data_IF_802440151253
#
_entry.id   IF_802440151253
#
_cell.length_a   1.000
_cell.length_b   1.000
_cell.length_c   1.000
_cell.angle_alpha   90.00
_cell.angle_beta   90.00
_cell.angle_gamma   90.00
#
_symmetry.space_group_name_H-M   'P 1'
#
loop_
_entity.id
_entity.type
_entity.pdbx_description
1 polymer ?
#
# COMPACT_ATOMS: atom_id res chain seq x y z
N UNK A 1 19.09 -12.69 7.34
CA UNK A 1 20.38 -13.93 7.13
C UNK A 1 19.38 -14.59 6.25
N UNK A 2 20.62 -14.72 5.06
CA UNK A 2 19.74 -16.01 3.84
C UNK A 2 18.71 -15.64 2.92
N UNK A 3 18.93 -15.33 1.91
CA UNK A 3 18.81 -15.70 0.70
C UNK A 3 17.65 -16.82 0.55
N UNK A 4 16.99 -16.63 -0.01
CA UNK A 4 15.81 -17.49 -0.41
C UNK A 4 15.85 -17.59 -2.12
N UNK A 5 16.64 -18.92 -2.80
CA UNK A 5 16.31 -19.38 -3.98
C UNK A 5 15.37 -19.58 -5.01
N UNK A 6 15.83 -18.59 -5.97
CA UNK A 6 14.77 -19.09 -6.96
C UNK A 6 14.76 -20.27 -7.53
N UNK A 7 13.13 -20.75 -8.17
CA UNK A 7 13.12 -22.06 -8.69
C UNK A 7 12.44 -21.65 -9.87
N UNK A 8 13.34 -21.86 -11.12
CA UNK A 8 13.26 -21.49 -12.52
C UNK A 8 12.65 -22.26 -13.01
N UNK A 9 10.83 -22.01 -13.60
CA UNK A 9 10.12 -22.85 -14.28
C UNK A 9 10.45 -22.99 -15.63
N UNK A 10 10.83 -23.61 -16.50
CA UNK A 10 11.26 -24.14 -17.93
C UNK A 10 10.02 -24.09 -18.93
N UNK A 11 10.11 -23.32 -19.83
CA UNK A 11 8.81 -22.80 -20.78
C UNK A 11 8.59 -24.50 -21.57
N UNK A 12 7.25 -25.04 -21.61
CA UNK A 12 6.50 -25.54 -22.69
C UNK A 12 6.29 -24.54 -23.51
N UNK A 13 6.51 -24.52 -25.05
CA UNK A 13 5.75 -24.04 -25.67
C UNK A 13 4.90 -25.17 -26.32
N UNK A 14 3.39 -24.80 -26.39
CA UNK A 14 2.29 -25.70 -26.95
C UNK A 14 1.93 -24.77 -28.37
N UNK A 15 1.86 -25.64 -29.40
CA UNK A 15 1.50 -25.51 -30.45
C UNK A 15 0.18 -25.25 -30.84
N UNK A 16 -0.55 -24.22 -31.20
CA UNK A 16 -1.63 -23.99 -31.48
C UNK A 16 -2.00 -24.35 -32.77
N UNK A 17 -2.80 -25.47 -33.07
CA UNK A 17 -3.56 -25.84 -34.58
C UNK A 17 -5.09 -25.32 -34.71
N UNK A 18 -5.16 -24.16 -35.51
CA UNK A 18 -6.12 -23.68 -36.51
C UNK A 18 -6.77 -24.37 -37.49
N UNK A 19 -8.49 -24.75 -36.67
CA UNK A 19 -9.48 -25.23 -37.92
C UNK A 19 -10.35 -24.21 -38.45
N UNK A 20 -9.89 -24.14 -39.33
CA UNK A 20 -11.06 -23.39 -39.90
C UNK A 20 -12.50 -24.15 -40.64
N UNK A 21 -13.88 -23.45 -40.13
CA UNK A 21 -15.17 -24.40 -40.42
C UNK A 21 -15.82 -23.42 -40.73
N UNK A 22 -16.70 -23.78 -41.97
CA UNK A 22 -17.17 -22.56 -43.28
C UNK A 22 -18.54 -22.46 -42.04
N UNK A 23 -18.86 -21.69 -43.08
CA UNK A 23 -20.43 -20.78 -43.00
C UNK A 23 -21.83 -21.81 -43.23
N UNK A 24 -22.68 -21.38 -42.18
CA UNK A 24 -24.06 -22.23 -42.98
C UNK A 24 -25.14 -21.06 -42.09
N UNK A 25 -25.81 -20.23 -43.38
CA UNK A 25 -26.77 -19.46 -43.24
C UNK A 25 -27.84 -20.17 -42.83
N UNK A 26 -29.32 -19.65 -41.57
CA UNK A 26 -30.43 -20.18 -41.73
C UNK A 26 -30.91 -19.55 -40.50
N UNK A 27 -32.08 -18.44 -41.25
CA UNK A 27 -33.20 -17.27 -40.33
C UNK A 27 -33.71 -17.75 -38.98
N UNK A 28 -34.16 -16.73 -38.88
CA UNK A 28 -35.38 -16.62 -37.93
C UNK A 28 -35.48 -16.44 -36.63
N UNK A 29 -36.15 -15.24 -36.08
CA UNK A 29 -36.78 -15.11 -34.89
C UNK A 29 -36.40 -14.88 -33.36
N UNK A 30 -37.19 -13.76 -32.78
CA UNK A 30 -37.45 -13.23 -31.82
C UNK A 30 -35.99 -12.65 -30.96
N UNK A 31 -36.04 -11.35 -31.29
CA UNK A 31 -34.69 -10.58 -30.60
C UNK A 31 -35.70 -10.39 -28.74
N UNK A 32 -35.05 -11.28 -27.90
CA UNK A 32 -34.74 -10.68 -26.33
C UNK A 32 -33.32 -9.94 -26.23
N UNK A 33 -33.68 -8.31 -26.84
CA UNK A 33 -32.39 -7.58 -26.63
C UNK A 33 -32.09 -7.51 -24.65
N UNK A 34 -31.28 -8.43 -24.21
CA UNK A 34 -30.60 -8.41 -23.28
C UNK A 34 -29.64 -7.41 -23.15
N UNK A 35 -30.56 -6.28 -23.14
CA UNK A 35 -29.49 -4.68 -23.00
C UNK A 35 -28.06 -4.75 -22.23
N UNK A 36 -27.08 -4.92 -22.72
CA UNK A 36 -26.02 -5.15 -21.80
C UNK A 36 -26.03 -3.96 -21.43
N UNK A 37 -25.98 -3.78 -19.58
CA UNK A 37 -26.09 -3.38 -19.07
C UNK A 37 -24.69 -2.20 -18.60
N UNK A 38 -25.20 -1.04 -19.22
CA UNK A 38 -23.81 0.14 -19.36
C UNK A 38 -23.12 -0.49 -18.07
N UNK A 39 -21.88 -0.65 -17.76
CA UNK A 39 -20.73 -0.55 -16.40
C UNK A 39 -21.54 0.70 -15.97
N UNK A 40 -21.67 0.85 -15.05
CA UNK A 40 -22.16 1.65 -13.82
C UNK A 40 -20.79 2.55 -13.61
N UNK A 41 -21.23 4.07 -13.93
CA UNK A 41 -19.42 4.75 -13.35
C UNK A 41 -19.07 4.74 -11.95
N UNK A 42 -17.94 4.42 -12.03
CA UNK A 42 -17.17 4.08 -10.85
C UNK A 42 -17.39 5.91 -10.41
N UNK A 43 -17.66 5.47 -8.90
CA UNK A 43 -17.91 6.61 -8.61
C UNK A 43 -16.65 7.94 -8.21
N UNK A 44 -16.44 9.03 -8.36
CA UNK A 44 -15.33 9.85 -8.73
C UNK A 44 -14.12 9.95 -7.10
N UNK A 45 -14.85 9.72 -6.05
CA UNK A 45 -14.04 8.94 -5.24
C UNK A 45 -13.38 7.85 -5.06
N UNK A 46 -13.02 6.68 -6.08
CA UNK A 46 -13.07 5.79 -5.84
C UNK A 46 -12.02 4.82 -6.59
N UNK A 47 -11.25 4.38 -6.23
CA UNK A 47 -10.15 3.60 -6.94
C UNK A 47 -10.37 2.16 -6.93
N UNK A 48 -10.65 1.17 -8.15
CA UNK A 48 -10.43 0.10 -7.98
C UNK A 48 -9.36 -0.53 -7.57
N UNK A 49 -9.31 -1.69 -6.80
CA UNK A 49 -8.61 -2.44 -5.67
C UNK A 49 -8.34 -3.78 -6.48
N UNK A 50 -7.37 -3.99 -7.00
CA UNK A 50 -7.01 -5.59 -7.01
C UNK A 50 -5.63 -6.34 -6.91
N UNK A 51 -6.04 -7.33 -6.26
CA UNK A 51 -5.08 -8.39 -5.42
C UNK A 51 -4.86 -9.30 -6.27
N UNK A 52 -3.75 -9.56 -7.17
CA UNK A 52 -3.10 -11.00 -7.66
C UNK A 52 -1.79 -10.89 -7.68
N UNK A 53 -1.14 -11.33 -8.73
CA UNK A 53 0.66 -11.40 -9.05
C UNK A 53 1.32 -10.28 -9.29
N UNK A 54 0.15 -9.22 -9.85
CA UNK A 54 0.93 -8.12 -9.75
C UNK A 54 2.19 -7.84 -10.92
N UNK A 55 3.14 -6.65 -10.71
CA UNK A 55 3.63 -6.58 -11.18
C UNK A 55 5.61 -7.58 -11.26
N UNK A 56 5.10 -8.03 -9.88
CA UNK A 56 6.17 -8.97 -9.57
C UNK A 56 6.72 -9.71 -8.91
N UNK A 57 5.01 -10.62 -9.29
CA UNK A 57 4.51 -11.93 -8.41
C UNK A 57 4.07 -11.72 -6.81
N UNK A 58 3.64 -11.25 -5.89
CA UNK A 58 3.38 -10.79 -4.96
C UNK A 58 1.96 -11.95 -4.83
N UNK A 59 2.29 -12.19 -3.56
CA UNK A 59 1.03 -12.38 -2.80
C UNK A 59 -0.01 -11.42 -1.84
N UNK A 60 -0.90 -11.06 -1.34
CA UNK A 60 -1.76 -10.22 -0.45
C UNK A 60 -1.40 -9.02 -0.56
N UNK A 61 -1.36 -8.45 -1.92
CA UNK A 61 -0.67 -6.82 -1.98
C UNK A 61 -1.62 -6.16 -3.14
N UNK A 62 -1.76 -5.33 -2.07
CA UNK A 62 -3.59 -4.17 -2.96
C UNK A 62 -2.85 -3.60 -3.91
N UNK A 63 -3.22 -3.61 -5.18
CA UNK A 63 -2.87 -2.85 -5.90
C UNK A 63 -4.10 -1.50 -6.52
N UNK A 64 -3.87 -0.56 -6.99
CA UNK A 64 -4.48 0.09 -7.73
C UNK A 64 -3.52 1.15 -8.56
N UNK A 65 -4.41 1.99 -10.09
CA UNK A 65 -4.02 2.57 -10.52
C UNK A 65 -3.68 4.38 -10.43
N UNK A 66 -2.58 4.74 -10.47
CA UNK A 66 -2.29 6.52 -10.22
C UNK A 66 -2.10 7.07 -11.67
N UNK A 67 -2.56 7.87 -12.18
CA UNK A 67 -2.22 9.12 -13.03
C UNK A 67 -1.06 9.84 -12.57
N UNK A 68 0.05 10.24 -13.49
CA UNK A 68 1.04 11.03 -13.32
C UNK A 68 0.56 11.95 -14.08
N UNK A 69 1.06 13.51 -14.15
CA UNK A 69 1.40 14.23 -15.18
C UNK A 69 2.68 15.44 -14.96
N UNK A 70 2.90 15.65 -15.90
CA UNK A 70 3.64 17.03 -15.81
C UNK A 70 2.92 18.55 -14.96
N UNK A 71 3.76 18.78 -14.35
CA UNK A 71 2.72 20.02 -13.33
C UNK A 71 2.19 20.90 -14.32
N UNK A 72 0.98 21.12 -14.13
CA UNK A 72 0.17 22.14 -15.05
C UNK A 72 0.16 22.01 -16.69
N UNK A 73 0.67 20.63 -16.66
CA UNK A 73 0.59 20.00 -18.25
C UNK A 73 -0.36 18.93 -18.70
N UNK A 74 -0.45 18.77 -19.92
CA UNK A 74 -0.89 17.51 -20.25
C UNK A 74 -0.86 16.59 -20.62
N UNK A 75 0.37 16.51 -20.24
CA UNK A 75 1.28 15.32 -20.61
C UNK A 75 1.43 14.29 -19.39
N UNK A 76 0.09 12.95 -19.25
CA UNK A 76 0.15 12.27 -18.09
C UNK A 76 0.75 10.62 -18.59
N UNK A 77 0.98 9.74 -17.79
CA UNK A 77 0.59 8.55 -17.80
C UNK A 77 -0.14 8.01 -16.46
N UNK A 78 -0.85 7.05 -17.04
CA UNK A 78 -1.26 6.06 -16.08
C UNK A 78 -0.51 5.14 -15.42
N UNK A 79 -0.36 4.94 -14.40
CA UNK A 79 0.62 3.73 -13.77
C UNK A 79 0.10 2.59 -12.82
N UNK A 80 -0.22 1.65 -13.53
CA UNK A 80 -0.56 0.20 -12.81
C UNK A 80 0.42 -0.53 -11.43
N UNK A 81 -0.37 -1.24 -11.03
CA UNK A 81 0.36 -1.81 -9.88
C UNK A 81 1.12 -1.16 -9.27
N UNK A 82 0.88 -0.14 -8.81
CA UNK A 82 1.08 0.53 -7.63
C UNK A 82 0.51 0.42 -6.44
N UNK A 83 1.02 -0.42 -5.33
CA UNK A 83 0.64 -0.83 -3.75
C UNK A 83 -0.15 0.61 -2.93
N UNK A 84 -1.25 -0.05 -2.69
CA UNK A 84 -1.71 0.62 -1.72
C UNK A 84 -1.35 0.35 -0.26
N UNK A 85 -0.91 1.10 0.64
CA UNK A 85 -0.52 1.12 2.14
C UNK A 85 -0.73 2.18 3.11
N UNK A 86 -1.60 1.74 4.31
CA UNK A 86 -1.87 2.53 5.56
C UNK A 86 -1.14 3.08 6.05
N UNK A 87 -0.01 2.06 5.88
CA UNK A 87 1.32 2.35 7.34
C UNK A 87 2.02 3.22 6.53
N UNK A 88 2.23 3.43 5.25
CA UNK A 88 3.22 4.52 4.89
C UNK A 88 2.50 5.88 4.34
N UNK A 89 3.34 7.19 4.40
CA UNK A 89 2.86 8.23 3.70
C UNK A 89 3.29 8.74 2.64
N UNK A 90 2.69 9.29 1.55
CA UNK A 90 2.94 9.53 0.27
C UNK A 90 3.27 8.83 -0.97
N UNK A 91 3.01 9.64 -1.83
CA UNK A 91 3.50 8.16 -3.34
C UNK A 91 5.02 8.55 -3.89
N UNK A 92 5.08 7.36 -3.85
CA UNK A 92 6.32 6.61 -4.60
C UNK A 92 6.68 5.70 -6.04
N UNK A 93 7.41 6.48 -6.91
CA UNK A 93 6.92 5.88 -8.51
C UNK A 93 8.28 4.87 -8.63
N UNK A 94 8.57 3.61 -9.23
CA UNK A 94 10.09 4.02 -10.09
C UNK A 94 10.21 4.25 -11.18
N UNK A 95 11.47 4.22 -11.37
CA UNK A 95 11.79 5.28 -12.03
C UNK A 95 11.71 4.24 -13.33
N UNK A 96 11.70 3.20 -13.73
CA UNK A 96 11.51 2.26 -14.36
C UNK A 96 10.59 1.86 -15.18
N UNK A 97 9.41 2.76 -14.99
CA UNK A 97 8.01 2.34 -15.44
C UNK A 97 7.82 3.96 -15.85
N UNK A 98 8.13 4.90 -15.83
CA UNK A 98 8.04 6.33 -16.08
C UNK A 98 8.49 6.77 -17.24
N UNK A 99 7.83 7.00 -18.11
CA UNK A 99 7.87 7.43 -19.73
C UNK A 99 9.09 8.49 -19.51
N UNK A 100 10.06 8.35 -20.50
CA UNK A 100 10.93 9.23 -20.59
C UNK A 100 10.53 10.48 -21.06
N UNK A 101 9.50 10.40 -21.55
CA UNK A 101 8.60 11.89 -22.37
C UNK A 101 7.79 12.95 -21.20
N UNK A 102 7.55 11.93 -19.79
CA UNK A 102 7.02 12.84 -18.50
C UNK A 102 7.65 13.08 -18.01
N UNK A 103 7.92 14.97 -18.38
CA UNK A 103 8.89 15.54 -17.84
C UNK A 103 8.54 16.40 -16.02
N UNK A 104 8.95 15.53 -15.18
CA UNK A 104 8.19 15.79 -13.89
C UNK A 104 9.47 16.78 -13.27
N UNK A 105 9.18 17.88 -12.66
CA UNK A 105 10.00 19.16 -12.03
C UNK A 105 10.80 18.67 -10.86
N UNK A 106 12.18 18.57 -10.94
CA UNK A 106 13.57 18.52 -9.68
C UNK A 106 13.12 19.19 -8.44
N UNK A 107 12.48 18.78 -7.45
CA UNK A 107 12.70 19.89 -6.20
C UNK A 107 14.04 20.10 -5.86
N UNK A 108 14.58 20.98 -4.94
CA UNK A 108 15.66 21.47 -4.84
C UNK A 108 15.70 21.34 -3.11
N UNK A 109 16.31 21.57 -2.62
CA UNK A 109 16.53 21.90 -0.90
C UNK A 109 16.94 23.37 -1.11
N UNK A 110 17.28 24.12 0.45
CA UNK A 110 17.04 25.13 -0.03
C UNK A 110 18.50 25.93 -0.31
N UNK A 111 19.86 24.85 -0.28
CA UNK A 111 20.93 25.40 -1.07
C UNK A 111 20.65 24.79 -2.40
N UNK A 112 20.11 24.74 -3.25
CA UNK A 112 19.29 24.64 -4.53
C UNK A 112 20.06 23.71 -4.95
N UNK A 113 20.65 22.28 -4.87
CA UNK A 113 21.17 21.39 -4.95
C UNK A 113 19.58 20.29 -5.14
N UNK A 114 19.93 19.27 -5.91
CA UNK A 114 18.47 18.51 -6.11
C UNK A 114 18.26 18.01 -4.95
N UNK A 115 16.83 17.89 -4.29
CA UNK A 115 16.03 17.24 -3.12
C UNK A 115 15.76 15.43 -3.00
N UNK A 116 16.53 14.79 -1.99
CA UNK A 116 16.49 13.28 -2.48
C UNK A 116 15.95 12.87 -1.04
N UNK A 117 14.90 11.47 -1.44
CA UNK A 117 14.36 10.65 -0.32
C UNK A 117 14.91 9.58 -0.03
N UNK A 118 15.25 9.27 1.32
CA UNK A 118 15.89 7.82 1.35
C UNK A 118 14.66 7.33 2.32
N UNK A 119 13.55 6.33 1.64
CA UNK A 119 12.44 6.05 2.78
C UNK A 119 12.79 4.94 3.31
N UNK A 120 12.63 4.24 4.76
CA UNK A 120 13.04 3.36 5.39
C UNK A 120 11.34 2.75 5.47
N UNK A 121 11.59 1.00 5.51
CA UNK A 121 10.49 0.19 5.43
C UNK A 121 10.93 -0.85 6.27
N UNK A 122 10.30 -2.01 6.94
CA UNK A 122 10.16 -2.80 7.79
C UNK A 122 11.54 -3.98 7.06
N UNK A 123 11.16 -3.88 5.74
CA UNK A 123 11.78 -4.97 5.08
C UNK A 123 13.13 -4.20 4.08
N UNK A 124 13.43 -2.93 3.99
CA UNK A 124 14.72 -2.21 3.03
C UNK A 124 13.84 -1.05 3.09
N UNK A 125 14.75 -0.19 2.15
CA UNK A 125 14.88 1.01 1.92
C UNK A 125 14.66 1.72 0.33
N UNK A 126 13.70 3.01 -0.04
CA UNK A 126 14.48 3.06 -1.27
C UNK A 126 14.44 4.82 -1.49
N UNK A 127 15.16 4.55 -2.62
CA UNK A 127 16.32 6.18 -2.75
C UNK A 127 16.46 6.51 -4.39
N UNK A 128 15.71 8.06 -3.57
CA UNK A 128 15.87 8.32 -5.30
C UNK A 128 15.28 10.25 -5.00
N UNK A 129 15.25 10.32 -5.83
CA UNK A 129 14.60 12.19 -6.44
C UNK A 129 13.22 12.90 -5.91
N UNK A 130 13.09 13.56 -4.69
CA UNK A 130 11.78 14.43 -5.01
C UNK A 130 11.98 14.97 -6.13
N UNK A 131 10.60 14.90 -6.80
CA UNK A 131 9.95 15.46 -8.05
C UNK A 131 8.70 16.19 -8.06
N UNK A 132 8.20 17.38 -8.27
CA UNK A 132 6.30 17.56 -8.01
C UNK A 132 6.19 16.85 -10.13
N UNK A 133 4.68 16.49 -9.36
CA UNK A 133 3.62 16.04 -10.41
C UNK A 133 2.19 16.43 -9.76
N UNK A 134 1.67 17.00 -11.28
CA UNK A 134 0.67 16.51 -11.34
C UNK A 134 -0.13 15.34 -11.08
N UNK A 135 -1.00 14.70 -9.95
CA UNK A 135 -1.69 13.26 -9.45
C UNK A 135 -3.38 12.82 -9.30
N UNK A 136 -3.58 12.17 -10.23
CA UNK A 136 -5.00 12.08 -10.02
C UNK A 136 -5.43 10.65 -9.56
N UNK A 137 -6.24 10.81 -8.99
CA UNK A 137 -6.50 9.46 -7.83
C UNK A 137 -8.29 9.38 -7.92
N UNK A 138 -8.84 8.18 -8.75
CA UNK A 138 -9.95 8.61 -9.49
C UNK A 138 -10.37 9.45 -10.24
N UNK A 139 -11.62 10.34 -9.89
CA UNK A 139 -11.43 11.70 -10.12
C UNK A 139 -11.68 12.77 -9.73
N UNK A 140 -10.61 12.70 -8.80
CA UNK A 140 -10.06 13.53 -8.18
C UNK A 140 -8.47 13.83 -8.24
N UNK A 141 -8.10 15.09 -8.10
CA UNK A 141 -6.40 15.39 -8.23
C UNK A 141 -5.63 16.74 -7.19
N UNK A 142 -4.08 16.40 -7.60
CA UNK A 142 -3.70 17.21 -6.70
C UNK A 142 -2.85 17.95 -7.63
N UNK A 143 -2.41 18.88 -7.34
CA UNK A 143 -1.81 19.54 -8.19
C UNK A 143 -0.23 20.11 -7.41
N UNK A 144 0.85 19.39 -8.11
CA UNK A 144 2.61 19.87 -8.07
C UNK A 144 2.50 19.27 -6.67
N UNK A 145 2.62 18.03 -6.45
CA UNK A 145 2.33 17.10 -5.19
C UNK A 145 4.29 16.40 -5.24
N UNK A 146 4.87 16.77 -4.25
CA UNK A 146 6.13 16.02 -3.97
C UNK A 146 5.83 14.81 -4.00
N UNK A 147 6.27 13.77 -4.92
CA UNK A 147 6.66 12.42 -4.91
C UNK A 147 8.11 12.40 -5.14
N UNK A 148 8.34 11.05 -4.41
CA UNK A 148 10.05 10.05 -4.64
C UNK A 148 9.75 9.30 -5.97
N UNK A 149 10.97 9.65 -7.29
CA UNK A 149 11.01 9.00 -8.27
C UNK A 149 12.40 7.71 -7.79
N UNK A 150 11.80 6.66 -7.34
CA UNK A 150 12.66 5.13 -6.69
C UNK A 150 13.70 5.00 -7.85
N UNK A 151 15.06 4.90 -7.63
CA UNK A 151 15.53 4.26 -8.34
C UNK A 151 16.23 4.71 -9.42
N UNK A 152 15.91 6.14 -9.54
CA UNK A 152 16.34 7.11 -10.46
C UNK A 152 17.75 7.00 -11.35
N UNK A 153 18.33 6.76 -11.87
CA UNK A 153 19.93 6.27 -12.72
C UNK A 153 20.71 7.80 -12.39
N UNK A 154 19.89 8.71 -12.40
CA UNK A 154 20.90 10.30 -12.21
C UNK A 154 21.66 10.16 -10.28
N UNK A 155 20.71 9.37 -9.55
CA UNK A 155 21.11 9.33 -8.33
C UNK A 155 21.60 7.99 -7.26
N UNK A 156 22.86 7.34 -8.19
CA UNK A 156 23.03 5.97 -7.50
C UNK A 156 24.17 6.21 -6.43
N UNK A 157 24.50 7.29 -6.14
CA UNK A 157 24.87 7.44 -4.46
C UNK A 157 24.06 7.26 -3.81
N UNK A 158 23.98 6.54 -2.80
CA UNK A 158 22.76 6.62 -1.75
C UNK A 158 24.01 6.37 -0.38
N UNK A 159 23.73 7.29 0.85
CA UNK A 159 24.44 7.26 1.81
C UNK A 159 24.46 6.27 2.24
N UNK A 160 24.98 6.02 3.24
CA UNK A 160 25.20 5.00 4.70
C UNK A 160 24.58 4.87 5.36
N UNK A 161 24.11 5.89 5.75
CA UNK A 161 22.44 6.32 6.58
C UNK A 161 21.54 5.86 6.17
N UNK A 162 21.42 5.77 5.13
CA UNK A 162 20.25 5.47 4.02
C UNK A 162 20.36 3.50 3.93
N UNK A 163 21.33 3.50 3.12
CA UNK A 163 22.02 2.09 2.65
C UNK A 163 21.76 0.87 4.09
N UNK A 164 21.91 1.56 4.71
CA UNK A 164 22.53 0.27 6.47
C UNK A 164 21.02 -0.22 6.81
N UNK A 165 19.75 0.61 6.70
CA UNK A 165 18.72 0.05 7.26
C UNK A 165 17.84 -0.71 6.67
N UNK A 166 18.76 -1.52 5.62
CA UNK A 166 18.22 -2.79 5.34
C UNK A 166 18.78 -2.97 3.65
N UNK A 167 18.05 -3.87 2.68
CA UNK A 167 18.38 -4.06 1.36
C UNK A 167 17.56 -3.12 0.68
N UNK A 168 18.33 -2.57 -0.40
CA UNK A 168 17.57 -1.80 -1.54
C UNK A 168 16.96 -2.25 -1.95
N UNK A 169 15.51 -1.56 -2.51
CA UNK A 169 14.40 -1.96 -2.58
C UNK A 169 14.05 -0.79 -3.89
N UNK A 170 14.97 -0.93 -4.85
CA UNK A 170 14.77 0.22 -6.18
C UNK A 170 14.47 -0.34 -7.30
N UNK A 171 14.12 -1.34 -7.48
CA UNK A 171 13.46 -2.07 -8.69
C UNK A 171 12.05 -2.58 -8.20
N UNK A 172 11.12 -3.25 -9.65
CA UNK A 172 9.50 -3.38 -9.59
C UNK A 172 9.84 -4.60 -9.13
N UNK A 173 10.84 -5.79 -8.99
CA UNK A 173 10.58 -6.74 -8.54
C UNK A 173 11.16 -7.43 -6.79
N UNK A 174 11.86 -6.21 -6.42
CA UNK A 174 12.63 -6.15 -5.25
C UNK A 174 11.48 -5.42 -4.23
N UNK A 175 10.87 -4.17 -4.43
CA UNK A 175 10.13 -3.71 -4.35
C UNK A 175 8.62 -4.40 -4.12
N UNK A 176 8.36 -5.39 -5.43
CA UNK A 176 6.95 -5.80 -5.11
C UNK A 176 5.86 -5.10 -5.86
N UNK A 177 5.93 -3.75 -6.18
CA UNK A 177 5.37 -2.93 -7.15
C UNK A 177 5.86 -1.82 -8.00
N UNK A 178 5.11 -1.32 -8.92
CA UNK A 178 5.65 -0.02 -9.78
C UNK A 178 5.66 1.11 -9.09
N UNK A 179 4.94 1.09 -7.92
CA UNK A 179 5.15 2.26 -6.78
C UNK A 179 4.58 2.09 -5.94
N UNK A 180 4.32 2.67 -4.85
CA UNK A 180 3.57 2.78 -3.61
C UNK A 180 2.49 4.20 -3.42
N UNK A 181 1.37 4.27 -3.02
CA UNK A 181 0.45 5.08 -2.67
C UNK A 181 0.05 5.14 -1.16
N UNK A 182 1.08 5.46 -0.44
CA UNK A 182 1.20 5.34 0.94
C UNK A 182 0.09 6.45 1.09
N UNK A 183 -1.27 6.14 1.88
CA UNK A 183 -2.16 6.58 2.73
C UNK A 183 -2.43 6.42 4.04
N UNK A 184 -1.40 6.61 4.74
CA UNK A 184 -1.66 6.62 6.27
C UNK A 184 -2.08 7.55 6.99
N UNK A 185 -1.85 7.74 8.61
CA UNK A 185 -3.08 8.42 9.17
C UNK A 185 -2.37 9.81 8.96
N UNK A 186 -1.04 9.81 8.48
CA UNK A 186 0.02 11.11 8.88
C UNK A 186 -0.15 11.93 7.52
N UNK A 187 -0.05 12.97 7.43
CA UNK A 187 0.05 14.08 6.38
C UNK A 187 1.10 14.22 5.50
N UNK A 188 2.66 13.96 6.32
CA UNK A 188 3.66 14.26 6.07
C UNK A 188 4.55 12.75 6.53
N UNK A 189 5.52 12.34 5.25
CA UNK A 189 6.02 11.20 5.53
C UNK A 189 7.29 11.19 6.71
N UNK A 190 7.78 12.09 7.29
CA UNK A 190 8.56 12.82 8.15
C UNK A 190 7.97 13.84 9.17
N UNK A 191 7.24 14.97 8.97
CA UNK A 191 6.32 15.54 9.45
C UNK A 191 7.35 16.32 10.16
N UNK A 192 7.32 17.28 11.16
CA UNK A 192 7.88 18.36 11.98
C UNK A 192 9.00 18.39 12.52
N UNK A 193 9.42 16.98 12.82
CA UNK A 193 10.93 16.35 13.03
C UNK A 193 12.00 16.83 11.64
N UNK A 194 11.54 16.45 10.78
CA UNK A 194 12.14 16.76 9.31
C UNK A 194 12.36 18.33 8.97
N UNK A 195 11.36 19.20 8.95
CA UNK A 195 11.30 20.36 9.15
C UNK A 195 11.99 21.61 10.06
N UNK A 196 12.25 20.61 11.37
CA UNK A 196 13.15 21.04 12.23
C UNK A 196 14.86 20.42 12.47
N UNK A 197 14.85 20.04 11.54
CA UNK A 197 16.01 19.15 11.85
C UNK A 197 16.59 18.70 10.83
N UNK A 198 18.14 18.27 10.32
CA UNK A 198 18.44 17.33 9.44
C UNK A 198 18.35 15.80 10.05
N UNK A 199 17.53 15.11 9.01
CA UNK A 199 17.52 13.73 9.95
C UNK A 199 18.22 12.83 9.06
N UNK A 200 19.53 12.21 9.63
CA UNK A 200 19.97 11.20 8.58
C UNK A 200 19.18 10.11 7.98
N UNK A 201 19.07 9.60 7.30
CA UNK A 201 18.41 8.48 6.80
C UNK A 201 16.72 8.63 6.18
N UNK A 202 16.50 9.96 6.01
CA UNK A 202 15.35 10.87 5.01
C UNK A 202 15.63 11.58 4.35
N UNK A 203 15.66 12.99 4.20
CA UNK A 203 16.19 13.84 3.31
C UNK A 203 17.32 14.55 3.27
N UNK A 204 17.82 14.24 1.95
CA UNK A 204 19.14 15.00 1.22
C UNK A 204 19.22 16.00 0.34
N UNK A 205 20.64 16.67 0.29
CA UNK A 205 20.86 17.68 -0.76
C UNK A 205 21.76 16.92 -1.54
N UNK A 206 21.58 16.84 -2.72
CA UNK A 206 22.59 16.04 -3.80
C UNK A 206 23.39 16.87 -4.15
N UNK A 207 24.82 17.05 -4.73
CA UNK A 207 25.68 17.80 -5.62
C UNK A 207 26.16 16.77 -6.05
N UNK A 208 26.16 16.49 -7.45
CA UNK A 208 26.76 15.10 -7.98
C UNK A 208 26.64 14.21 -7.03
N UNK A 209 27.90 13.45 -6.62
CA UNK A 209 27.97 12.23 -5.90
C UNK A 209 27.54 12.57 -4.39
N UNK A 210 28.09 13.77 -3.75
CA UNK A 210 27.86 13.81 -2.37
C UNK A 210 26.53 14.76 -2.43
N UNK A 211 26.10 13.29 -1.43
CA UNK A 211 24.60 13.86 -0.35
C UNK A 211 24.88 13.89 0.80
N UNK A 212 24.15 14.87 1.54
CA UNK A 212 24.32 15.73 2.91
C UNK A 212 22.65 15.81 3.49
N UNK A 213 22.51 15.16 4.32
CA UNK A 213 20.88 15.29 5.36
C UNK A 213 20.88 16.51 5.40
N UNK A 214 19.16 16.84 5.23
CA UNK A 214 19.21 18.38 5.56
C UNK A 214 17.09 18.07 5.96
N UNK A 215 17.32 19.56 6.40
CA UNK A 215 15.68 19.95 6.91
C UNK A 215 14.93 20.19 5.71
N UNK A 216 13.73 19.74 5.36
CA UNK A 216 12.78 20.15 5.12
C UNK A 216 11.71 20.57 5.15
N UNK A 217 11.22 21.83 4.56
CA UNK A 217 9.63 22.29 4.96
C UNK A 217 8.40 21.06 5.08
N UNK A 218 7.60 20.97 5.68
CA UNK A 218 6.59 20.24 5.44
C UNK A 218 5.54 19.96 4.16
N UNK A 219 5.48 21.65 3.66
CA UNK A 219 5.01 21.69 2.08
C UNK A 219 5.82 20.60 1.05
N UNK A 220 6.94 20.37 1.39
CA UNK A 220 7.92 19.81 0.91
C UNK A 220 8.88 18.94 0.69
N UNK A 221 8.20 18.07 1.85
CA UNK A 221 8.05 16.48 2.21
C UNK A 221 7.01 15.85 1.36
N UNK A 222 7.54 14.68 1.38
CA UNK A 222 7.00 13.60 0.29
C UNK A 222 5.41 13.65 1.18
N UNK A 223 4.29 13.95 0.75
CA UNK A 223 3.02 13.94 1.63
C UNK A 223 2.22 13.37 0.82
N UNK A 224 0.99 12.42 2.07
CA UNK A 224 0.10 11.45 1.81
C UNK A 224 -0.72 12.82 1.11
N UNK A 225 -1.44 12.18 -0.26
CA UNK A 225 -2.37 12.81 -1.21
C UNK A 225 -3.39 13.03 -1.00
N UNK A 226 -4.26 12.35 -0.47
CA UNK A 226 -5.36 12.45 0.15
C UNK A 226 -5.07 13.74 1.09
N UNK A 227 -4.64 13.68 2.21
CA UNK A 227 -5.23 15.06 2.49
C UNK A 227 -5.04 16.23 1.85
N UNK A 228 -4.44 16.26 0.68
CA UNK A 228 -4.56 17.77 -0.08
C UNK A 228 -5.67 17.66 -1.39
N UNK A 229 -6.63 16.48 -1.61
CA UNK A 229 -7.83 16.61 -2.02
C UNK A 229 -8.72 17.97 -1.90
N UNK A 230 -9.53 18.34 -3.00
CA UNK A 230 -9.98 19.29 -2.60
C UNK A 230 -11.35 18.99 -1.71
N UNK A 231 -11.81 17.69 -1.86
CA UNK A 231 -13.21 17.55 -1.50
C UNK A 231 -12.77 16.56 -0.03
N UNK A 232 -12.78 15.04 -1.11
CA UNK A 232 -12.49 13.93 -0.35
C UNK A 232 -11.04 13.92 1.08
N UNK A 233 -10.60 14.45 1.40
CA UNK A 233 -9.28 14.91 1.84
C UNK A 233 -9.15 14.55 3.32
N UNK A 234 -10.44 14.11 3.87
CA UNK A 234 -9.90 13.35 5.69
C UNK A 234 -9.33 12.34 5.69
N UNK A 235 -9.11 11.34 5.04
CA UNK A 235 -8.99 9.66 4.94
C UNK A 235 -9.57 8.69 4.04
N UNK A 236 -9.27 7.32 4.29
CA UNK A 236 -9.54 7.05 3.05
C UNK A 236 -10.04 5.67 3.62
N UNK A 237 -11.05 4.96 2.70
CA UNK A 237 -11.85 3.26 2.91
C UNK A 237 -10.74 2.50 1.93
N UNK A 238 -10.78 1.03 2.81
CA UNK A 238 -10.21 0.25 2.11
C UNK A 238 -11.26 -0.51 2.39
N UNK A 239 -12.17 -0.97 1.43
CA UNK A 239 -13.28 -1.77 1.06
C UNK A 239 -13.21 -3.25 0.51
N UNK A 240 -12.87 -4.51 0.65
CA UNK A 240 -12.81 -5.61 0.59
C UNK A 240 -13.41 -6.81 0.62
N UNK A 241 -14.06 -7.34 -0.56
CA UNK A 241 -14.65 -8.76 0.14
C UNK A 241 -13.77 -9.89 0.84
N UNK A 242 -14.51 -10.95 1.53
CA UNK A 242 -14.18 -12.07 2.45
C UNK A 242 -13.53 -12.98 1.18
N UNK A 243 -12.43 -13.55 1.41
CA UNK A 243 -11.88 -14.78 1.23
C UNK A 243 -11.91 -15.91 1.85
N UNK A 244 -12.32 -17.10 1.49
CA UNK A 244 -11.97 -18.22 1.37
C UNK A 244 -10.55 -18.63 1.90
N UNK A 245 -11.35 -20.15 3.02
CA UNK A 245 -9.65 -20.46 3.89
C UNK A 245 -8.89 -20.77 2.94
N UNK A 246 -8.86 -21.42 1.97
CA UNK A 246 -7.73 -21.60 0.57
C UNK A 246 -7.38 -20.78 -0.32
N UNK A 247 -7.91 -19.25 0.28
CA UNK A 247 -6.91 -17.99 -1.13
C UNK A 247 -8.02 -18.05 -2.47
N UNK A 248 -7.78 -16.51 -2.83
CA UNK A 248 -8.49 -16.19 -4.26
C UNK A 248 -6.89 -16.26 -5.07
N UNK A 249 -7.34 -16.80 -6.42
CA UNK A 249 -6.36 -16.36 -6.95
C UNK A 249 -6.27 -15.12 -7.75
N UNK A 250 -7.86 -14.19 -7.39
CA UNK A 250 -7.65 -12.15 -7.95
C UNK A 250 -8.69 -12.07 -6.68
N UNK A 251 -8.63 -10.81 -6.39
CA UNK A 251 -9.48 -10.67 -5.30
C UNK A 251 -10.23 -8.95 -6.23
N UNK A 252 -10.66 -8.61 -6.03
CA UNK A 252 -11.05 -6.89 -6.05
C UNK A 252 -11.78 -6.24 -5.27
N UNK A 253 -11.93 -5.13 -5.27
CA UNK A 253 -12.46 -4.33 -3.92
C UNK A 253 -11.81 -2.77 -4.35
N UNK A 254 -11.91 -1.81 -3.35
CA UNK A 254 -11.82 -0.24 -3.19
C UNK A 254 -11.40 0.18 -2.38
N UNK A 255 -10.66 1.20 -3.22
CA UNK A 255 -9.76 2.10 -2.18
C UNK A 255 -11.25 3.55 -2.33
N UNK A 256 -11.63 3.97 -1.13
CA UNK A 256 -12.79 4.73 -1.01
C UNK A 256 -12.19 6.45 -0.84
N UNK A 257 -11.67 7.20 -1.14
CA UNK A 257 -11.29 8.30 -0.94
C UNK A 257 -11.91 9.32 -0.08
N UNK A 258 -11.86 10.15 1.23
CA UNK A 258 -12.82 10.39 1.98
C UNK A 258 -13.75 10.02 3.21
N UNK A 259 -13.79 10.27 4.41
CA UNK A 259 -14.93 9.51 4.85
C UNK A 259 -15.63 10.45 5.97
N UNK A 260 -16.98 9.80 5.45
CA UNK A 260 -18.32 10.19 5.51
C UNK A 260 -18.38 11.92 4.88
N UNK A 261 -17.77 12.54 3.36
CA UNK A 261 -17.86 13.12 2.69
C UNK A 261 -18.62 12.78 1.45
N UNK A 262 -19.26 11.60 1.47
CA UNK A 262 -20.10 10.93 -0.09
C UNK A 262 -20.96 9.91 0.64
N UNK A 263 -21.83 9.51 0.03
CA UNK A 263 -22.97 8.27 0.43
C UNK A 263 -22.58 7.13 0.56
N UNK A 264 -21.09 6.50 -0.47
CA UNK A 264 -20.02 5.66 -0.54
C UNK A 264 -19.33 4.94 0.75
N UNK A 265 -19.07 6.27 1.28
CA UNK A 265 -17.92 6.66 3.00
C UNK A 265 -17.84 6.52 4.13
N UNK A 266 -19.47 6.52 4.24
CA UNK A 266 -19.84 6.65 5.75
C UNK A 266 -19.68 5.36 6.29
N UNK A 267 -19.07 6.25 8.21
CA UNK A 267 -18.78 5.04 9.08
C UNK A 267 -19.81 3.64 9.28
N UNK A 268 -20.99 3.94 8.81
CA UNK A 268 -22.31 2.92 9.18
C UNK A 268 -22.00 2.91 10.62
N UNK A 269 -21.96 1.23 11.30
CA UNK A 269 -21.82 0.76 12.41
C UNK A 269 -20.06 0.34 12.97
N UNK A 270 -18.98 1.31 11.92
CA UNK A 270 -17.68 1.05 12.20
C UNK A 270 -17.19 1.64 13.85
N UNK A 271 -16.64 0.52 14.37
CA UNK A 271 -15.95 1.17 15.94
C UNK A 271 -14.44 2.26 15.25
N UNK A 272 -14.66 3.18 16.19
CA UNK A 272 -13.32 3.77 16.20
C UNK A 272 -12.24 3.70 16.85
N UNK A 273 -11.09 3.44 16.77
CA UNK A 273 -10.16 3.37 17.56
C UNK A 273 -9.49 4.58 17.43
N UNK A 274 -9.14 5.44 18.03
CA UNK A 274 -8.00 6.52 17.87
C UNK A 274 -7.09 5.83 18.50
N UNK A 275 -6.06 6.65 17.95
CA UNK A 275 -4.48 6.19 17.43
C UNK A 275 -3.69 7.28 18.30
N UNK A 276 -2.39 6.76 18.54
CA UNK A 276 -1.07 7.56 19.10
C UNK A 276 -1.32 8.37 18.13
N UNK A 277 -1.47 9.67 18.38
CA UNK A 277 -0.59 10.78 17.51
C UNK A 277 0.64 10.77 17.32
N UNK A 278 1.20 10.66 18.07
CA UNK A 278 2.97 10.57 17.60
C UNK A 278 3.13 9.46 16.25
N UNK A 279 2.77 8.09 17.15
CA UNK A 279 3.26 6.91 15.91
C UNK A 279 2.09 6.21 14.97
N UNK A 280 0.84 6.39 15.54
CA UNK A 280 0.01 6.54 14.49
C UNK A 280 -0.37 5.02 15.28
N UNK A 281 -0.32 4.69 16.15
CA UNK A 281 -0.38 2.90 17.03
C UNK A 281 -1.74 2.73 17.54
N UNK A 282 -1.75 1.56 18.28
CA UNK A 282 -3.15 0.88 18.88
C UNK A 282 -3.06 0.52 19.93
N UNK A 283 -3.00 -0.39 20.47
CA UNK A 283 -2.70 -1.46 21.78
C UNK A 283 -3.44 -2.98 21.25
N UNK A 284 -3.10 -3.84 20.91
CA UNK A 284 -3.63 -4.80 20.77
C UNK A 284 -2.96 -6.40 21.87
N UNK A 285 -4.61 -6.75 22.74
CA UNK A 285 -4.15 -7.49 23.42
C UNK A 285 -4.29 -8.82 23.05
N UNK A 286 -3.33 -9.82 23.20
CA UNK A 286 -3.27 -11.30 22.65
C UNK A 286 -2.83 -12.40 23.63
N UNK A 287 -3.26 -13.34 24.07
CA UNK A 287 -3.22 -14.18 25.11
C UNK A 287 -2.57 -13.64 26.67
N UNK A 288 -3.45 -12.46 26.92
CA UNK A 288 -3.14 -11.67 28.26
C UNK A 288 -1.85 -10.77 28.24
N UNK A 289 -1.34 -10.47 27.14
CA UNK A 289 -0.07 -9.63 26.71
C UNK A 289 -0.68 -8.33 25.83
N UNK A 290 -0.07 -7.50 26.28
CA UNK A 290 -1.01 -5.94 25.69
C UNK A 290 0.55 -5.52 24.87
N UNK A 291 0.54 -5.83 23.51
CA UNK A 291 0.96 -4.78 22.56
C UNK A 291 0.89 -3.39 22.10
N UNK A 292 1.44 -2.57 22.70
CA UNK A 292 1.00 -0.80 22.41
C UNK A 292 1.67 -0.31 21.48
N UNK A 293 2.52 -1.03 20.63
CA UNK A 293 2.70 -0.63 19.46
C UNK A 293 2.35 -1.22 18.15
N UNK A 294 0.93 -1.52 18.03
CA UNK A 294 0.09 -2.56 16.87
C UNK A 294 -0.58 -1.20 15.81
N UNK A 295 -0.57 -1.57 14.40
CA UNK A 295 -1.21 -0.65 13.85
C UNK A 295 -2.01 -1.65 12.47
N UNK A 296 -2.49 -0.98 11.38
CA UNK A 296 -3.17 -1.65 10.75
C UNK A 296 -2.83 -1.85 9.02
N UNK A 297 -2.02 -2.39 8.52
CA UNK A 297 -1.37 -2.02 7.56
C UNK A 297 -1.61 -2.71 6.15
N UNK A 298 -2.03 -2.38 5.28
CA UNK A 298 -2.72 -3.05 4.07
C UNK A 298 -2.04 -3.45 3.17
N UNK A 299 -0.07 -2.58 3.50
CA UNK A 299 1.46 -2.62 2.57
C UNK A 299 1.35 -4.51 2.58
N UNK A 300 1.30 -4.32 4.13
CA UNK A 300 1.93 -6.06 4.99
C UNK A 300 1.53 -6.84 4.24
N UNK A 301 1.83 -8.40 3.49
CA UNK A 301 0.84 -9.64 3.12
C UNK A 301 0.94 -10.16 3.78
N UNK A 302 0.94 -10.26 5.35
CA UNK A 302 0.68 -11.27 6.43
C UNK A 302 -0.15 -10.64 7.56
N UNK A 303 -0.96 -11.13 8.54
CA UNK A 303 -0.99 -11.03 10.02
C UNK A 303 0.25 -11.26 10.27
N UNK A 304 1.39 -10.01 11.03
CA UNK A 304 2.37 -10.35 12.46
C UNK A 304 2.49 -9.90 13.26
N UNK A 305 2.56 -11.13 14.05
CA UNK A 305 2.43 -11.35 15.63
C UNK A 305 2.82 -12.65 15.91
N UNK A 306 3.34 -11.50 17.70
CA UNK A 306 4.62 -12.90 18.34
C UNK A 306 3.65 -14.04 18.92
N UNK A 307 3.70 -15.07 18.33
CA UNK A 307 3.00 -16.66 18.87
C UNK A 307 4.45 -17.66 19.16
N UNK A 308 4.78 -17.50 19.99
CA UNK A 308 5.61 -18.75 20.34
C UNK A 308 5.56 -20.04 20.46
N UNK A 309 4.38 -20.76 20.26
CA UNK A 309 3.63 -21.93 20.11
C UNK A 309 3.30 -22.04 18.76
N UNK A 310 3.04 -21.55 17.87
CA UNK A 310 2.92 -21.69 16.86
C UNK A 310 4.54 -22.22 15.61
N UNK A 311 4.65 -23.12 14.97
CA UNK A 311 5.86 -23.44 14.13
C UNK A 311 5.65 -22.39 12.70
N UNK A 312 6.85 -21.89 12.70
CA UNK A 312 7.26 -21.31 10.95
C UNK A 312 8.25 -22.45 10.50
N UNK A 313 7.67 -22.12 9.15
CA UNK A 313 7.96 -22.70 8.12
C UNK A 313 9.43 -21.87 7.48
N UNK A 314 9.94 -22.63 7.01
CA UNK A 314 11.39 -22.33 6.67
C UNK A 314 11.22 -20.81 5.50
N UNK A 315 10.06 -20.94 5.14
CA UNK A 315 9.53 -19.50 4.37
C UNK A 315 9.71 -18.54 5.21
N UNK A 316 9.41 -18.56 6.45
CA UNK A 316 9.37 -18.00 7.76
C UNK A 316 8.17 -16.85 8.10
N UNK A 317 7.13 -17.94 7.51
CA UNK A 317 5.51 -18.06 8.19
C UNK A 317 5.31 -18.93 8.61
N UNK A 318 4.14 -18.53 9.62
CA UNK A 318 3.54 -19.36 10.43
C UNK A 318 3.12 -20.87 9.88
N UNK A 319 3.50 -21.80 10.54
CA UNK A 319 3.13 -23.28 9.84
C UNK A 319 2.54 -24.11 10.22
N UNK A 320 1.30 -24.03 11.38
CA UNK A 320 0.47 -25.12 11.82
C UNK A 320 0.40 -25.94 11.74
N UNK A 321 0.00 -27.11 12.08
CA UNK A 321 -0.23 -28.64 11.30
C UNK A 321 -1.55 -28.66 11.13
N UNK A 322 -2.60 -28.07 11.77
CA UNK A 322 -3.59 -27.34 11.30
C UNK A 322 -4.36 -25.84 11.58
N UNK A 323 -4.93 -25.79 10.62
CA UNK A 323 -5.34 -24.05 11.00
C UNK A 323 -5.95 -23.75 12.49
N UNK A 324 -5.43 -22.70 13.18
CA UNK A 324 -5.71 -22.18 14.37
C UNK A 324 -6.75 -21.00 14.19
N UNK A 325 -7.89 -21.00 14.94
CA UNK A 325 -8.46 -20.17 15.22
C UNK A 325 -8.09 -18.97 16.65
N UNK A 326 -7.92 -18.23 16.23
CA UNK A 326 -7.27 -16.83 17.30
C UNK A 326 -7.85 -15.53 17.75
N UNK A 327 -7.74 -15.40 18.74
CA UNK A 327 -8.57 -14.08 18.97
C UNK A 327 -7.56 -12.98 19.62
N UNK A 328 -7.87 -12.18 19.60
CA UNK A 328 -7.27 -10.13 19.84
C UNK A 328 -7.98 -9.14 20.02
N UNK A 329 -7.97 -8.68 21.31
CA UNK A 329 -8.77 -7.80 21.10
C UNK A 329 -7.69 -6.26 20.91
N UNK A 330 -8.31 -5.33 19.92
CA UNK A 330 -7.20 -3.92 19.83
C UNK A 330 -8.73 -2.87 20.89
N UNK A 331 -7.56 -2.16 21.13
CA UNK A 331 -7.83 -0.62 22.14
C UNK A 331 -7.86 0.35 21.47
N UNK A 332 -8.06 1.29 21.49
CA UNK A 332 -8.26 2.71 20.93
C UNK A 332 -7.58 3.43 22.16
N UNK A 333 -6.68 4.96 21.84
CA UNK A 333 -6.58 5.08 22.87
C UNK A 333 -7.59 6.40 23.59
N UNK A 334 -8.83 6.17 23.01
CA UNK A 334 -10.31 6.76 23.25
C UNK A 334 -10.37 5.97 24.30
N UNK A 335 -10.17 5.00 24.28
CA UNK A 335 -11.22 3.87 25.69
C UNK A 335 -12.13 2.72 24.59
N UNK A 336 -11.89 2.97 23.44
CA UNK A 336 -12.81 1.84 22.57
C UNK A 336 -12.13 0.66 22.71
N UNK A 337 -13.15 -0.15 22.17
CA UNK A 337 -12.18 -2.14 22.61
C UNK A 337 -13.27 -2.83 21.01
N UNK A 338 -12.16 -3.62 20.67
CA UNK A 338 -13.19 -4.46 19.77
C UNK A 338 -11.97 -5.64 19.91
N UNK A 339 -12.75 -6.76 19.45
CA UNK A 339 -12.46 -8.14 19.03
C UNK A 339 -12.23 -8.56 17.91
N UNK A 340 -11.51 -9.28 17.46
CA UNK A 340 -10.54 -9.72 16.22
C UNK A 340 -10.26 -10.99 16.24
N UNK A 341 -11.31 -11.95 15.65
CA UNK A 341 -11.41 -13.12 15.68
C UNK A 341 -10.49 -13.29 14.23
N UNK A 342 -9.69 -13.65 13.84
CA UNK A 342 -8.70 -14.11 12.68
C UNK A 342 -8.16 -15.69 12.94
N UNK A 343 -7.82 -16.53 11.80
CA UNK A 343 -7.41 -17.68 11.52
C UNK A 343 -5.90 -17.30 10.88
N UNK A 344 -5.03 -19.12 11.11
CA UNK A 344 -3.66 -19.07 10.99
C UNK A 344 -3.30 -20.53 10.26
N UNK A 345 -3.26 -20.38 8.73
CA UNK A 345 -3.31 -21.56 8.33
C UNK A 345 -1.28 -22.14 8.10
N UNK A 346 -1.44 -23.06 7.53
CA UNK A 346 -0.12 -23.47 7.45
C UNK A 346 0.62 -22.76 6.06
N UNK A 347 1.23 -22.11 5.77
CA UNK A 347 1.55 -21.10 4.87
C UNK A 347 2.69 -22.01 3.78
N UNK A 348 3.07 -23.03 4.07
CA UNK A 348 3.31 -23.49 2.68
C UNK A 348 2.59 -24.49 2.07
N UNK A 349 1.16 -25.08 2.60
CA UNK A 349 -0.09 -24.86 1.86
C UNK A 349 -0.21 -24.38 1.54
N UNK A 350 -1.00 -23.05 1.24
CA UNK A 350 -1.22 -21.99 0.77
C UNK A 350 -0.47 -21.55 -0.22
N UNK A 351 0.80 -21.31 0.08
CA UNK A 351 1.94 -20.85 -1.06
C UNK A 351 2.40 -21.89 -2.16
N UNK A 352 1.68 -22.96 -2.18
CA UNK A 352 1.57 -24.23 -2.91
C UNK A 352 0.62 -24.02 -3.91
N UNK A 353 -0.37 -23.33 -4.28
CA UNK A 353 -1.68 -22.66 -4.77
C UNK A 353 -0.84 -21.36 -5.88
N UNK A 354 -1.85 -21.40 -6.82
CA UNK A 354 -1.98 -20.56 -7.87
C UNK A 354 -2.45 -19.44 -6.50
N UNK A 355 -3.25 -19.04 -5.81
CA UNK A 355 -3.76 -18.39 -4.93
C UNK A 355 -2.75 -17.19 -4.80
N UNK A 356 -3.48 -15.80 -4.93
CA UNK A 356 -2.83 -14.61 -4.35
C UNK A 356 -3.62 -13.88 -3.27
N UNK A 357 -4.63 -14.39 -2.89
CA UNK A 357 -5.05 -13.61 -1.24
C UNK A 357 -5.95 -14.36 -0.60
N UNK A 358 -4.93 -14.21 0.85
CA UNK A 358 -4.93 -15.18 1.41
C UNK A 358 -5.79 -14.50 3.22
N UNK A 359 -6.84 -15.24 3.56
CA UNK A 359 -7.13 -14.30 4.47
C UNK A 359 -6.46 -14.84 6.08
N UNK A 360 -5.72 -15.55 6.11
CA UNK A 360 -5.08 -16.73 6.78
C UNK A 360 -3.16 -16.58 6.85
N UNK A 361 -2.54 -15.90 6.17
CA UNK A 361 -1.20 -15.88 6.34
C UNK A 361 -0.85 -14.87 7.04
N UNK A 362 0.00 -15.52 8.38
CA UNK A 362 0.63 -15.48 9.24
C UNK A 362 1.67 -15.44 9.66
N UNK A 363 2.81 -14.47 10.25
CA UNK A 363 4.36 -14.96 10.16
C UNK A 363 4.38 -14.17 11.50
N UNK A 364 5.52 -14.20 12.53
CA UNK A 364 6.12 -13.62 13.32
C UNK A 364 6.81 -12.19 12.80
N UNK A 365 6.52 -11.16 14.21
CA UNK A 365 6.89 -9.83 14.08
C UNK A 365 8.59 -10.07 13.80
N UNK A 366 9.42 -8.93 12.80
CA UNK A 366 10.19 -8.77 12.79
C UNK A 366 10.77 -7.24 13.96
N UNK A 367 12.17 -7.75 14.71
CA UNK A 367 11.98 -6.63 15.56
C UNK A 367 11.17 -6.18 16.88
N UNK A 368 10.82 -5.73 17.19
CA UNK A 368 9.31 -5.15 18.93
C UNK A 368 8.39 -5.83 18.11
N UNK A 369 8.16 -6.87 19.37
CA UNK A 369 6.92 -7.43 19.35
C UNK A 369 5.57 -6.53 19.21
N UNK A 370 5.01 -6.70 18.53
CA UNK A 370 3.94 -5.96 17.95
C UNK A 370 3.03 -6.73 17.21
N UNK A 371 1.32 -6.02 16.86
CA UNK A 371 0.73 -6.85 15.87
C UNK A 371 1.12 -5.80 14.69
N UNK A 372 1.29 -6.64 13.74
CA UNK A 372 1.12 -5.60 12.27
C UNK A 372 -0.37 -6.69 12.02
N UNK A 373 -1.65 -5.53 11.21
CA UNK A 373 -2.61 -6.32 10.96
C UNK A 373 -2.83 -6.33 9.60
N UNK A 374 -1.76 -6.59 8.76
CA UNK A 374 -1.45 -6.85 7.83
C UNK A 374 -2.96 -6.91 6.77
N UNK A 375 -2.92 -7.00 5.28
CA UNK A 375 -4.09 -7.04 4.72
C UNK A 375 -5.02 -8.38 4.53
N UNK A 376 -4.62 -9.69 5.48
CA UNK A 376 -5.61 -10.16 5.45
C UNK A 376 -6.65 -9.74 6.75
N UNK A 377 -6.52 -9.09 7.52
CA UNK A 377 -7.46 -8.56 8.46
C UNK A 377 -8.15 -7.71 7.22
N UNK A 378 -8.14 -7.09 6.21
CA UNK A 378 -8.46 -6.32 5.60
C UNK A 378 -10.27 -7.25 5.21
N UNK A 379 -9.63 -8.31 4.71
CA UNK A 379 -10.94 -9.50 3.48
C UNK A 379 -11.78 -9.58 4.48
N UNK A 380 -13.18 -9.20 4.24
CA UNK A 380 -14.43 -9.10 4.47
C UNK A 380 -14.69 -7.45 5.40
N UNK A 381 -13.75 -6.81 4.97
CA UNK A 381 -13.89 -5.64 5.73
C UNK A 381 -14.22 -4.60 5.32
N UNK A 382 -14.62 -3.08 6.00
CA UNK A 382 -14.28 -1.68 5.34
C UNK A 382 -13.75 -1.09 6.71
N UNK A 383 -12.53 -0.91 6.03
CA UNK A 383 -11.20 -0.26 6.90
C UNK A 383 -10.97 0.69 6.61
N UNK A 384 -11.45 1.82 7.31
CA UNK A 384 -11.29 3.06 7.31
C UNK A 384 -9.97 3.67 7.98
N UNK A 385 -9.05 4.73 7.71
CA UNK A 385 -7.99 5.74 7.70
C UNK A 385 -8.03 6.70 7.94
N UNK A 386 -8.32 7.48 9.28
CA UNK A 386 -8.40 8.68 8.99
C UNK A 386 -7.25 9.56 9.04
N UNK A 387 -6.87 10.73 8.78
CA UNK A 387 -5.68 11.41 8.60
C UNK A 387 -5.70 12.40 10.07
N UNK A 388 -4.68 12.37 10.80
CA UNK A 388 -4.64 13.28 11.31
C UNK A 388 -4.79 15.06 11.46
N UNK A 389 -5.52 15.56 12.59
CA UNK A 389 -6.30 16.98 12.83
C UNK A 389 -7.25 17.23 11.38
N UNK A 390 -7.44 15.64 10.99
CA UNK A 390 -9.02 16.04 9.61
C UNK A 390 -9.74 15.85 10.78
N UNK A 391 -11.20 16.38 10.39
CA UNK A 391 -12.82 16.25 10.76
C UNK A 391 -12.95 15.47 10.23
N UNK A 392 -13.84 14.18 10.32
CA UNK A 392 -14.90 13.63 9.90
C UNK A 392 -16.26 12.66 11.25
N UNK A 393 -17.07 12.30 10.29
CA UNK A 393 -17.99 11.61 11.82
C UNK A 393 -17.41 10.77 12.66
N UNK A 394 -16.28 10.32 12.78
CA UNK A 394 -15.51 9.49 13.86
C UNK A 394 -14.96 10.18 14.73
N UNK A 395 -14.69 11.67 14.33
CA UNK A 395 -13.95 12.72 15.32
C UNK A 395 -12.55 13.19 14.56
N UNK A 396 -11.84 13.85 15.27
CA UNK A 396 -10.45 14.03 14.29
C UNK A 396 -9.80 13.14 14.57
N UNK A 397 -8.96 12.97 13.50
CA UNK A 397 -7.97 11.90 13.09
C UNK A 397 -6.63 12.42 14.22
N UNK A 398 -5.76 11.25 14.00
CA UNK A 398 -5.24 9.95 13.51
C UNK A 398 -6.35 8.78 14.47
N UNK A 399 -7.30 8.34 13.40
CA UNK A 399 -7.96 6.85 14.16
C UNK A 399 -7.95 6.21 12.97
N UNK A 400 -8.11 4.56 13.29
CA UNK A 400 -8.51 3.58 12.56
C UNK A 400 -10.43 3.22 12.99
N UNK A 401 -10.98 2.85 11.90
CA UNK A 401 -12.24 2.27 12.04
C UNK A 401 -12.42 0.82 11.45
N UNK A 402 -13.05 -0.18 11.44
CA UNK A 402 -13.75 -1.17 11.24
C UNK A 402 -14.67 -1.54 11.83
#
# INVERSE_FOLDING_TARGET
MRSSRKAGVQGWTLAIAVVLGTAGCGGGGGGDSSAASDPTPVAQNVLPIRIDAGPANTINTPFVSVTICTPGGSNCQTIDGVIVDTASTGLRIMSSVLSPSLALTQQTASNGSPLVECMQFVDGNTWGPVKAADVRLGGESVNSLAIQIIGDPGFTNVPGSCSSTGPAQNTVQAFGGNGILGVSVFQQDCGTLCAQAAIPGTYYACAGAACQAVAVELTRQVQNPVGLLASDSNGVVIDLPAVGATGAATVTGSLILGIGTRANNGLGNAVVFALDPNAGTLTTVFNGQSYTRSFIDSGSNAIFFPDGATTVCSSGFYCPASPQQLTATNLGTNGSSGTVNFSVANADNLLNSSNTAFNNLAAPPSGIPSFDWGLPFHFGRRVFTAIEGRSSPGGSGPYVAY
#
